data_IF_676297000723
#
_entry.id   IF_676297000723
#
_cell.length_a   1.000
_cell.length_b   1.000
_cell.length_c   1.000
_cell.angle_alpha   90.00
_cell.angle_beta   90.00
_cell.angle_gamma   90.00
#
_symmetry.space_group_name_H-M   'P 1'
#
loop_
_entity.id
_entity.type
_entity.pdbx_description
1 polymer ?
#
# COMPACT_ATOMS: atom_id res chain seq x y z
N UNK A 1 -6.02 -48.44 7.81
CA UNK A 1 -6.21 -46.92 7.40
C UNK A 1 -4.92 -46.10 7.38
N UNK A 2 -4.22 -46.51 6.03
CA UNK A 2 -3.09 -46.06 5.46
C UNK A 2 -3.60 -44.12 5.05
N UNK A 3 -2.83 -43.08 4.97
CA UNK A 3 -3.26 -42.15 5.02
C UNK A 3 -1.75 -42.08 4.25
N UNK A 4 -1.82 -41.41 2.87
CA UNK A 4 -1.38 -41.27 1.44
C UNK A 4 -0.29 -40.37 1.96
N UNK A 5 1.07 -40.42 1.42
CA UNK A 5 2.16 -39.36 1.79
C UNK A 5 1.99 -38.37 0.33
N UNK A 6 1.25 -37.16 1.25
CA UNK A 6 1.06 -36.61 -0.68
C UNK A 6 0.62 -34.80 -0.08
N UNK A 7 1.35 -34.27 1.11
CA UNK A 7 1.16 -33.29 1.72
C UNK A 7 2.50 -32.66 2.19
N UNK A 8 3.76 -33.52 1.32
CA UNK A 8 4.68 -32.83 1.73
C UNK A 8 5.64 -31.65 0.87
N UNK A 9 4.89 -31.11 -0.24
CA UNK A 9 5.01 -30.84 -1.64
C UNK A 9 4.64 -29.48 -1.27
N UNK A 10 4.19 -29.30 -0.10
CA UNK A 10 3.94 -27.68 0.07
C UNK A 10 4.47 -26.81 1.48
N UNK A 11 5.28 -27.57 1.28
CA UNK A 11 6.14 -27.08 3.10
C UNK A 11 7.40 -26.15 2.08
N UNK A 12 6.50 -24.83 2.15
CA UNK A 12 7.89 -24.02 1.57
C UNK A 12 8.56 -23.57 3.20
N UNK A 13 9.56 -23.97 3.34
CA UNK A 13 10.21 -23.22 5.03
C UNK A 13 9.82 -21.45 4.65
N UNK A 14 9.67 -21.23 5.64
CA UNK A 14 9.66 -19.81 5.83
C UNK A 14 11.15 -19.84 6.26
N UNK A 15 11.32 -19.11 5.06
CA UNK A 15 12.70 -18.76 5.76
C UNK A 15 12.38 -17.50 6.41
N UNK A 16 13.51 -17.17 7.86
CA UNK A 16 13.78 -16.69 8.95
C UNK A 16 13.53 -15.10 7.85
N UNK A 17 12.44 -14.48 7.88
CA UNK A 17 12.02 -13.00 7.29
C UNK A 17 12.46 -11.78 8.78
N UNK A 18 13.55 -11.42 8.45
CA UNK A 18 14.53 -10.41 9.30
C UNK A 18 13.66 -8.99 9.03
N UNK A 19 13.44 -8.89 10.11
CA UNK A 19 13.13 -6.78 9.35
C UNK A 19 14.20 -5.86 9.58
N UNK A 20 14.86 -5.20 8.69
CA UNK A 20 15.96 -4.28 8.52
C UNK A 20 15.74 -2.96 8.97
N UNK A 21 14.83 -2.64 8.45
CA UNK A 21 14.01 -1.43 8.91
C UNK A 21 12.66 -0.65 9.00
N UNK A 22 12.36 -0.04 9.49
CA UNK A 22 11.30 0.17 9.46
C UNK A 22 11.15 1.71 9.99
N UNK A 23 10.07 2.53 9.11
CA UNK A 23 9.81 4.07 9.53
C UNK A 23 8.69 4.32 8.83
N UNK A 24 8.41 5.72 9.61
CA UNK A 24 7.45 6.36 9.21
C UNK A 24 7.28 7.80 8.73
N UNK A 25 7.07 8.09 7.64
CA UNK A 25 6.97 9.39 7.24
C UNK A 25 5.93 10.57 6.39
N UNK A 26 5.80 11.35 6.55
CA UNK A 26 4.90 11.88 6.00
C UNK A 26 5.31 11.94 4.32
N UNK A 27 3.82 11.91 3.67
CA UNK A 27 4.16 11.70 1.75
C UNK A 27 2.86 12.21 1.37
N UNK A 28 3.14 12.82 0.35
CA UNK A 28 1.96 13.06 -0.73
C UNK A 28 1.69 12.12 -1.84
N UNK A 29 0.81 11.89 -2.03
CA UNK A 29 0.34 10.65 -2.85
C UNK A 29 -0.60 10.41 -3.96
N UNK A 30 -1.02 10.61 -5.41
CA UNK A 30 -1.44 10.62 -5.93
C UNK A 30 -2.61 9.16 -6.43
N UNK A 31 -3.95 8.71 -6.51
CA UNK A 31 -4.44 7.93 -6.76
C UNK A 31 -3.92 7.36 -8.51
N UNK A 32 -4.03 6.83 -8.61
CA UNK A 32 -3.65 5.82 -10.19
C UNK A 32 -4.90 4.44 -10.11
N UNK A 33 -4.64 3.59 -8.90
CA UNK A 33 -5.80 2.71 -9.48
C UNK A 33 -6.25 2.42 -8.04
N UNK A 34 -7.63 1.86 -7.54
CA UNK A 34 -8.19 1.11 -6.69
C UNK A 34 -8.23 -0.42 -6.25
N UNK A 35 -7.63 -0.87 -5.35
CA UNK A 35 -7.81 -2.00 -5.55
C UNK A 35 -8.79 -2.35 -3.90
N UNK A 36 -9.97 -2.53 -4.15
CA UNK A 36 -11.00 -3.28 -2.88
C UNK A 36 -10.92 -4.77 -2.45
N UNK A 37 -9.79 -5.62 -3.31
CA UNK A 37 -9.07 -6.95 -3.11
C UNK A 37 -7.88 -7.16 -2.08
N UNK A 38 -7.66 -8.35 -1.09
CA UNK A 38 -6.08 -8.40 -1.26
C UNK A 38 -5.53 -6.88 0.02
N UNK A 39 -6.15 -6.50 0.68
CA UNK A 39 -5.43 -5.88 1.94
C UNK A 39 -5.79 -4.11 1.71
N UNK A 40 -6.53 -3.75 0.66
CA UNK A 40 -6.48 -2.74 0.08
C UNK A 40 -5.23 -2.30 -0.53
N UNK A 41 -4.74 -2.67 -1.17
CA UNK A 41 -3.63 -2.97 -1.89
C UNK A 41 -3.93 -1.67 -3.39
N UNK A 42 -3.47 -0.42 -3.05
CA UNK A 42 -3.70 0.81 -3.97
C UNK A 42 -2.87 0.84 -5.24
N UNK A 43 -2.66 1.64 -6.37
CA UNK A 43 -2.07 1.95 -6.87
C UNK A 43 -1.67 3.56 -6.39
N UNK A 44 -0.45 4.46 -6.32
CA UNK A 44 -0.35 5.82 -5.68
C UNK A 44 1.19 5.74 -6.45
N UNK A 45 1.00 7.36 -6.85
CA UNK A 45 1.96 7.68 -7.80
C UNK A 45 2.93 8.34 -6.16
N UNK A 46 3.94 8.42 -6.72
CA UNK A 46 4.71 9.12 -5.55
C UNK A 46 5.80 10.20 -5.76
N UNK A 47 5.65 10.71 -7.08
CA UNK A 47 6.32 11.82 -7.84
C UNK A 47 7.74 10.88 -8.11
N UNK A 48 7.73 10.01 -8.43
CA UNK A 48 9.16 9.57 -8.98
C UNK A 48 8.27 8.44 -9.91
N UNK A 49 7.33 7.40 -9.07
CA UNK A 49 7.10 5.91 -10.07
C UNK A 49 5.34 5.31 -9.12
N UNK A 50 4.71 4.20 -10.08
CA UNK A 50 3.34 3.83 -8.99
C UNK A 50 3.39 2.50 -8.66
N UNK A 51 3.37 2.87 -7.17
CA UNK A 51 3.86 1.39 -6.59
C UNK A 51 2.75 0.85 -6.08
N UNK A 52 2.80 0.25 -5.01
CA UNK A 52 1.46 -0.79 -4.46
C UNK A 52 1.57 -0.36 -2.95
N UNK A 53 0.82 0.60 -2.74
CA UNK A 53 0.45 0.81 -0.71
C UNK A 53 -1.06 0.40 -0.75
N UNK A 54 -0.48 -0.72 1.04
CA UNK A 54 -1.98 -1.02 1.57
C UNK A 54 -2.21 0.28 2.89
N UNK A 55 -3.59 -0.02 2.81
CA UNK A 55 -4.58 1.25 3.42
C UNK A 55 -4.50 0.67 5.03
N UNK A 56 -4.74 1.15 5.74
CA UNK A 56 -4.55 0.66 7.32
C UNK A 56 -5.32 1.69 8.18
N UNK A 57 -5.56 3.09 7.40
CA UNK A 57 -6.51 3.78 7.88
C UNK A 57 -8.06 3.97 7.89
N UNK A 58 -8.49 2.81 9.41
CA UNK A 58 -10.15 2.82 9.69
C UNK A 58 -11.01 4.03 9.12
N UNK A 59 -10.09 4.90 9.91
CA UNK A 59 -11.08 5.93 10.03
C UNK A 59 -11.35 6.76 8.28
N UNK A 60 -10.27 6.66 7.67
CA UNK A 60 -10.35 7.14 5.81
C UNK A 60 -11.08 6.16 5.45
N UNK A 61 -11.12 4.74 5.41
CA UNK A 61 -11.69 3.62 4.75
C UNK A 61 -13.23 4.20 5.42
N UNK A 62 -13.46 3.96 6.59
CA UNK A 62 -14.85 4.55 7.28
C UNK A 62 -15.63 5.38 6.50
N UNK A 63 -15.12 7.07 6.08
CA UNK A 63 -15.34 7.88 5.20
C UNK A 63 -15.45 7.29 3.80
N UNK A 64 -14.63 6.83 3.09
CA UNK A 64 -14.79 6.27 1.68
C UNK A 64 -16.12 5.16 1.77
N UNK A 65 -15.94 3.87 2.76
CA UNK A 65 -17.15 3.72 2.96
C UNK A 65 -18.74 4.24 2.49
N UNK A 66 -18.37 5.46 3.48
CA UNK A 66 -19.73 6.53 4.05
C UNK A 66 -19.83 7.37 2.60
N UNK A 67 -19.09 7.06 1.44
CA UNK A 67 -19.89 7.78 0.35
C UNK A 67 -18.82 9.12 0.10
N UNK A 68 -17.62 9.24 1.02
CA UNK A 68 -16.56 10.08 0.59
C UNK A 68 -16.18 9.76 -1.00
N UNK A 69 -15.75 10.70 -1.87
CA UNK A 69 -15.64 10.38 -3.49
C UNK A 69 -13.79 10.34 -3.22
N UNK A 70 -13.74 8.91 -3.53
CA UNK A 70 -12.49 8.44 -3.75
C UNK A 70 -11.94 8.23 -5.37
N UNK A 71 -11.14 8.54 -5.43
CA UNK A 71 -11.64 8.49 -7.34
C UNK A 71 -9.71 9.02 -7.83
N UNK A 72 -9.56 7.81 -9.47
CA UNK A 72 -8.43 8.59 -9.64
C UNK A 72 -7.97 9.85 -9.77
N UNK A 73 -6.43 10.65 -9.80
CA UNK A 73 -6.33 11.35 -9.48
C UNK A 73 -6.32 12.67 -8.33
N UNK A 74 -6.93 11.94 -7.54
CA UNK A 74 -7.15 12.56 -6.02
C UNK A 74 -5.78 12.69 -5.25
N UNK A 75 -5.24 12.80 -4.61
CA UNK A 75 -4.25 13.60 -3.95
C UNK A 75 -4.30 13.59 -2.36
N UNK A 76 -3.83 12.36 -1.43
CA UNK A 76 -3.64 12.45 0.00
C UNK A 76 -2.21 12.71 0.43
N UNK A 77 -2.24 13.69 1.55
CA UNK A 77 -1.45 13.73 2.32
C UNK A 77 -1.57 13.07 3.38
N UNK A 78 -0.73 11.73 4.12
CA UNK A 78 -0.20 11.05 4.56
C UNK A 78 0.57 10.21 5.01
N UNK A 79 0.69 9.81 6.28
CA UNK A 79 1.82 9.26 6.95
C UNK A 79 1.78 7.64 6.45
N UNK A 80 3.26 7.60 5.52
CA UNK A 80 3.39 5.89 5.34
C UNK A 80 4.18 5.06 5.86
N UNK A 81 4.18 4.41 6.57
CA UNK A 81 5.29 2.59 7.19
C UNK A 81 5.64 2.21 6.15
N UNK A 82 6.96 2.00 5.74
CA UNK A 82 8.02 1.61 5.09
C UNK A 82 8.44 0.59 6.14
N UNK A 83 8.22 -0.64 5.35
CA UNK A 83 8.95 -1.93 6.62
C UNK A 83 9.80 -2.80 5.31
N UNK A 84 11.43 -2.60 5.45
CA UNK A 84 11.88 -3.67 5.06
C UNK A 84 12.28 -4.59 5.10
N UNK A 85 11.96 -5.77 4.49
CA UNK A 85 12.50 -7.46 5.22
C UNK A 85 13.27 -7.67 4.35
N UNK A 86 14.17 -8.74 5.31
CA UNK A 86 14.98 -9.51 3.81
C UNK A 86 14.48 -10.79 4.61
N UNK A 87 14.68 -11.59 3.19
CA UNK A 87 14.20 -13.20 2.96
C UNK A 87 15.46 -14.28 2.65
N UNK A 88 16.30 -14.72 3.17
CA UNK A 88 17.33 -15.19 2.63
C UNK A 88 18.27 -13.73 1.63
N UNK A 89 18.66 -13.83 0.69
CA UNK A 89 18.99 -12.87 -0.23
C UNK A 89 18.21 -11.68 -1.02
N UNK A 90 16.93 -11.93 -0.93
CA UNK A 90 15.73 -11.01 -1.08
C UNK A 90 15.45 -10.36 -0.31
N UNK A 91 15.15 -8.72 -0.76
CA UNK A 91 14.79 -7.75 0.19
C UNK A 91 13.50 -7.23 -0.71
N UNK A 92 12.49 -7.36 0.27
CA UNK A 92 11.53 -6.99 0.13
C UNK A 92 11.19 -5.23 0.83
N UNK A 93 9.80 -4.53 0.22
CA UNK A 93 9.20 -3.45 0.61
C UNK A 93 7.78 -3.76 0.67
N UNK A 94 7.60 -3.26 2.00
CA UNK A 94 6.24 -3.44 2.14
C UNK A 94 5.91 -1.83 2.36
N UNK A 95 4.76 -1.05 1.63
CA UNK A 95 4.60 0.61 2.06
C UNK A 95 3.02 -0.02 2.69
N UNK A 96 2.89 0.63 3.62
CA UNK A 96 1.46 1.16 4.20
C UNK A 96 0.79 2.43 4.77
N UNK A 97 0.04 3.08 3.67
CA UNK A 97 -0.83 4.04 4.99
C UNK A 97 -1.32 4.22 5.87
N UNK A 98 -0.96 4.53 7.49
CA UNK A 98 -1.56 4.38 8.29
C UNK A 98 -2.46 5.77 8.98
N UNK A 99 -1.86 6.31 8.33
CA UNK A 99 -3.07 7.94 8.54
C UNK A 99 -2.96 9.22 7.40
N UNK A 100 -4.41 9.13 6.88
CA UNK A 100 -5.00 10.09 5.67
C UNK A 100 -4.88 11.29 6.63
N UNK A 101 -3.98 12.58 6.55
CA UNK A 101 -4.38 13.88 7.25
C UNK A 101 -5.35 14.65 6.16
N UNK A 102 -5.31 14.90 4.99
CA UNK A 102 -5.80 15.87 4.06
C UNK A 102 -6.16 15.13 2.84
N UNK A 103 -7.32 15.20 1.85
CA UNK A 103 -7.71 14.21 1.09
C UNK A 103 -8.21 15.66 -0.26
N UNK A 104 -7.90 16.06 -1.20
CA UNK A 104 -7.98 16.66 -2.11
C UNK A 104 -8.57 15.95 -3.49
N UNK A 105 -9.93 16.10 -3.77
CA UNK A 105 -10.15 15.74 -5.54
C UNK A 105 -9.41 16.15 -6.40
N UNK A 106 -9.31 15.59 -7.30
CA UNK A 106 -8.89 16.08 -8.89
C UNK A 106 -9.24 17.54 -9.64
N UNK A 107 -10.90 17.47 -9.06
CA UNK A 107 -11.38 19.02 -9.53
C UNK A 107 -10.85 19.89 -8.92
N UNK A 108 -10.34 19.86 -7.25
CA UNK A 108 -9.84 20.83 -6.39
C UNK A 108 -8.09 21.44 -6.94
N UNK A 109 -7.36 20.39 -7.26
CA UNK A 109 -6.23 20.42 -7.91
C UNK A 109 -6.15 21.43 -8.89
N UNK A 110 -5.48 22.84 -8.81
CA UNK A 110 -4.64 23.33 -9.63
C UNK A 110 -3.74 22.22 -10.95
N UNK A 111 -3.83 22.62 -12.24
CA UNK A 111 -3.07 21.91 -13.12
C UNK A 111 -1.67 21.54 -12.66
N UNK A 112 -1.73 20.07 -12.00
CA UNK A 112 0.02 19.73 -11.29
C UNK A 112 0.30 19.36 -12.74
N UNK A 113 1.31 19.97 -13.61
CA UNK A 113 1.86 19.27 -14.58
C UNK A 113 3.14 18.56 -14.37
N UNK A 114 2.57 17.21 -14.69
CA UNK A 114 3.03 16.07 -14.50
C UNK A 114 3.79 15.43 -15.45
N UNK A 115 4.19 16.56 -16.35
CA UNK A 115 5.16 16.20 -17.69
C UNK A 115 6.42 16.50 -17.20
N UNK A 116 7.20 15.58 -17.42
CA UNK A 116 8.49 15.54 -17.77
C UNK A 116 9.01 14.92 -18.78
#
# INVERSE_FOLDING_TARGET
MQATTDEALFYHPIGDEETLTESTSRMGLVIESLSFKDGNKWKMWNGSETLGYAMEDEDFIGRVNNGEAFRKGDTLTCDVRVTQTKSGTALKLQRVIVKVHDHKTSLDQPDLDLSK
#
